data_IF_712256728657
#
_entry.id   IF_712256728657
#
_cell.length_a   1.000
_cell.length_b   1.000
_cell.length_c   1.000
_cell.angle_alpha   90.00
_cell.angle_beta   90.00
_cell.angle_gamma   90.00
#
_symmetry.space_group_name_H-M   'P 1'
#
loop_
_entity.id
_entity.type
_entity.pdbx_description
1 polymer ?
#
# COMPACT_ATOMS: atom_id res chain seq x y z
N UNK A 1 23.16 -1.86 8.00
CA UNK A 1 21.75 -2.44 7.24
C UNK A 1 21.99 -3.53 7.00
N UNK A 2 21.39 -4.45 7.39
CA UNK A 2 21.21 -5.66 7.53
C UNK A 2 20.06 -5.97 6.42
N UNK A 3 20.48 -7.18 5.09
CA UNK A 3 19.47 -7.32 4.46
C UNK A 3 18.69 -7.93 5.06
N UNK A 4 17.43 -8.13 4.56
CA UNK A 4 16.10 -8.81 4.76
C UNK A 4 16.14 -10.39 4.45
N UNK A 5 15.72 -10.90 5.30
CA UNK A 5 16.36 -12.71 4.60
C UNK A 5 14.80 -13.05 3.99
N UNK A 6 14.93 -13.71 2.61
CA UNK A 6 13.78 -14.02 2.26
C UNK A 6 12.62 -14.34 3.35
N UNK A 7 13.27 -14.93 4.43
CA UNK A 7 12.18 -16.02 5.00
C UNK A 7 11.78 -14.25 6.05
N UNK A 8 11.95 -13.63 6.47
CA UNK A 8 11.66 -12.50 7.15
C UNK A 8 10.61 -11.71 6.37
N UNK A 9 10.67 -11.62 4.54
CA UNK A 9 9.99 -10.60 3.87
C UNK A 9 9.01 -11.66 4.29
N UNK A 10 8.93 -13.04 3.75
CA UNK A 10 7.33 -13.91 3.52
C UNK A 10 6.83 -13.67 4.62
N UNK A 11 7.19 -13.92 6.04
CA UNK A 11 6.75 -13.80 7.12
C UNK A 11 5.64 -12.59 7.53
N UNK A 12 5.94 -11.67 7.20
CA UNK A 12 5.87 -10.18 7.39
C UNK A 12 4.48 -9.84 6.30
N UNK A 13 4.66 -10.62 5.02
CA UNK A 13 3.83 -10.76 3.85
C UNK A 13 2.48 -11.73 4.32
N UNK A 14 2.59 -12.63 5.02
CA UNK A 14 1.57 -13.47 5.43
C UNK A 14 0.93 -12.86 6.79
N UNK A 15 1.49 -12.38 7.81
CA UNK A 15 0.90 -11.70 8.62
C UNK A 15 -0.10 -10.61 7.97
N UNK A 16 0.86 -9.52 7.12
CA UNK A 16 -0.06 -8.62 6.70
C UNK A 16 -1.27 -9.34 5.75
N UNK A 17 -1.25 -10.00 4.58
CA UNK A 17 -2.37 -10.74 3.97
C UNK A 17 -3.37 -11.17 5.31
N UNK A 18 -2.77 -12.08 6.48
CA UNK A 18 -4.02 -12.64 7.29
C UNK A 18 -4.44 -11.22 8.20
N UNK A 19 -3.81 -10.31 8.67
CA UNK A 19 -4.28 -8.59 8.83
C UNK A 19 -5.40 -7.94 7.98
N UNK A 20 -5.40 -7.86 6.74
CA UNK A 20 -6.46 -7.67 5.89
C UNK A 20 -7.50 -8.28 5.79
N UNK A 21 -7.20 -9.78 6.50
CA UNK A 21 -9.03 -10.88 6.53
C UNK A 21 -9.42 -10.94 7.98
N UNK A 22 -7.99 -10.71 8.76
CA UNK A 22 -9.16 -10.32 10.54
C UNK A 22 -9.17 -9.22 11.00
N UNK A 23 -8.82 -8.09 10.39
CA UNK A 23 -8.67 -6.96 11.23
C UNK A 23 -7.27 -7.10 12.41
N UNK A 24 -6.50 -8.00 12.51
CA UNK A 24 -5.81 -8.09 13.75
C UNK A 24 -4.56 -7.17 13.22
N UNK A 25 -4.59 -6.59 15.02
CA UNK A 25 -2.72 -5.36 14.99
C UNK A 25 -2.09 -5.80 13.81
N UNK A 26 -0.86 -5.37 13.29
CA UNK A 26 0.45 -5.57 13.19
C UNK A 26 1.07 -5.65 14.61
N UNK A 27 2.09 -6.85 14.09
CA UNK A 27 2.97 -7.26 14.99
C UNK A 27 4.64 -6.41 15.41
N UNK A 28 4.90 -6.01 16.24
CA UNK A 28 6.05 -5.52 16.37
C UNK A 28 7.34 -5.97 14.96
N UNK A 29 7.02 -7.31 14.70
CA UNK A 29 8.06 -7.48 13.95
C UNK A 29 7.81 -7.91 12.34
N UNK A 30 6.19 -7.71 11.91
CA UNK A 30 6.31 -6.87 10.88
C UNK A 30 6.58 -5.41 10.16
N UNK A 31 6.57 -4.44 12.07
CA UNK A 31 6.56 -3.36 12.14
C UNK A 31 8.36 -2.92 11.96
N UNK A 32 9.22 -3.75 12.34
CA UNK A 32 10.46 -4.07 12.39
C UNK A 32 10.87 -4.44 10.70
N UNK A 33 9.86 -5.19 10.20
CA UNK A 33 10.20 -5.88 9.05
C UNK A 33 10.24 -4.32 7.89
N UNK A 34 9.06 -4.31 7.75
CA UNK A 34 8.53 -2.59 7.18
C UNK A 34 9.47 -1.90 7.43
N UNK A 35 9.83 -1.46 8.62
CA UNK A 35 11.02 -0.04 9.05
C UNK A 35 12.14 -0.84 8.31
N UNK A 36 12.31 -1.80 8.09
CA UNK A 36 14.01 -2.21 7.33
C UNK A 36 13.76 -2.25 6.05
N UNK A 37 12.63 -2.95 5.27
CA UNK A 37 12.47 -2.80 3.96
C UNK A 37 12.27 -0.92 3.08
N UNK A 38 11.61 -0.08 3.82
CA UNK A 38 11.36 0.60 3.54
C UNK A 38 12.88 2.00 2.92
N UNK A 39 14.46 0.93 3.53
CA UNK A 39 15.32 1.96 3.42
C UNK A 39 16.19 0.55 2.56
N UNK A 40 15.95 -0.49 1.88
CA UNK A 40 16.56 -1.37 1.39
C UNK A 40 15.71 -2.13 0.09
N UNK A 41 14.40 -1.95 -0.43
CA UNK A 41 14.45 -2.60 -1.18
C UNK A 41 13.01 -2.33 -1.40
N UNK A 42 12.13 -1.48 -0.76
CA UNK A 42 10.81 -1.20 -1.08
C UNK A 42 9.29 -2.09 -1.60
N UNK A 43 9.98 -3.92 -1.50
CA UNK A 43 8.93 -4.22 -2.09
C UNK A 43 8.02 -4.83 -1.36
N UNK A 44 8.13 -4.63 0.21
CA UNK A 44 7.35 -5.11 0.93
C UNK A 44 6.09 -4.32 1.26
N UNK A 45 6.45 -3.16 1.51
CA UNK A 45 5.71 -2.03 1.13
C UNK A 45 4.48 -1.94 -0.28
N UNK A 46 5.54 -2.66 -1.39
CA UNK A 46 4.86 -2.47 -2.66
C UNK A 46 4.08 -3.46 -2.19
N UNK A 47 4.10 -4.89 -1.88
CA UNK A 47 3.40 -5.93 -1.67
C UNK A 47 2.00 -5.86 -1.25
N UNK A 48 2.59 -5.34 0.41
CA UNK A 48 1.21 -5.02 1.08
C UNK A 48 0.08 -3.76 0.42
N UNK A 49 0.32 -2.57 -0.52
CA UNK A 49 -0.36 -2.20 -1.49
C UNK A 49 -0.90 -3.11 -2.51
N UNK A 50 -0.10 -3.56 -3.36
CA UNK A 50 -0.89 -4.83 -4.39
C UNK A 50 -1.61 -5.89 -3.70
N UNK A 51 -1.61 -5.92 -2.66
CA UNK A 51 -2.24 -6.96 -1.47
C UNK A 51 -3.46 -6.40 -1.08
N UNK A 52 -3.92 -5.29 -0.90
CA UNK A 52 -5.11 -4.57 -0.21
C UNK A 52 -5.58 -4.14 -1.70
N UNK A 53 -5.50 -4.04 -2.69
CA UNK A 53 -5.61 -3.60 -4.15
C UNK A 53 -6.45 -5.05 -4.55
N UNK A 54 -6.11 -6.07 -4.47
CA UNK A 54 -6.41 -7.31 -5.36
C UNK A 54 -8.09 -7.41 -4.56
N UNK A 55 -8.82 -7.99 -5.98
CA UNK A 55 -10.17 -8.48 -6.02
C UNK A 55 -10.07 -9.97 -5.84
N UNK A 56 -8.33 -10.71 -6.17
CA UNK A 56 -8.19 -12.47 -5.49
C UNK A 56 -8.14 -12.35 -4.24
N UNK A 57 -8.63 -13.76 -3.59
CA UNK A 57 -8.11 -14.22 -2.39
C UNK A 57 -7.09 -14.69 -2.53
N UNK A 58 -5.95 -13.55 -1.39
CA UNK A 58 -4.47 -13.48 -1.97
C UNK A 58 -3.74 -14.61 -1.11
N UNK A 59 -4.21 -15.79 -1.57
CA UNK A 59 -3.49 -16.97 -0.31
C UNK A 59 -2.12 -17.33 -1.55
N UNK A 60 -2.02 -18.47 -2.07
CA UNK A 60 -0.85 -19.07 -2.75
C UNK A 60 0.25 -17.86 -3.61
N UNK A 61 -0.59 -17.15 -4.09
CA UNK A 61 0.11 -16.08 -5.31
C UNK A 61 0.71 -15.17 -4.65
N UNK A 62 0.72 -14.64 -3.50
CA UNK A 62 1.54 -13.38 -2.69
C UNK A 62 2.35 -14.38 -1.95
N UNK A 63 2.32 -15.92 -1.53
CA UNK A 63 3.18 -16.46 -0.86
C UNK A 63 4.56 -16.65 -1.89
N UNK A 64 3.87 -17.06 -3.26
CA UNK A 64 5.10 -17.19 -4.63
C UNK A 64 5.41 -15.64 -4.50
N UNK A 65 5.06 -14.85 -4.64
CA UNK A 65 5.53 -13.43 -4.98
C UNK A 65 6.29 -12.73 -3.57
N UNK A 66 6.39 -13.98 -2.56
CA UNK A 66 7.29 -13.37 -1.61
C UNK A 66 8.74 -14.14 -2.17
N UNK A 67 8.42 -14.83 -2.64
CA UNK A 67 9.47 -15.87 -2.89
C UNK A 67 10.76 -15.29 -3.93
N UNK A 68 10.08 -14.53 -4.85
CA UNK A 68 10.68 -13.99 -5.87
C UNK A 68 10.28 -12.66 -6.93
N UNK A 69 10.35 -11.83 -6.05
CA UNK A 69 10.04 -10.58 -6.20
C UNK A 69 10.30 -9.78 -7.31
N UNK A 70 10.74 -10.67 -8.44
CA UNK A 70 11.09 -9.93 -9.43
C UNK A 70 10.95 -11.25 -10.03
N UNK A 71 9.76 -11.92 -10.30
CA UNK A 71 9.64 -13.18 -10.57
C UNK A 71 7.76 -12.69 -11.66
N UNK A 72 8.09 -13.56 -12.82
CA UNK A 72 7.01 -13.34 -14.12
C UNK A 72 5.23 -13.58 -13.05
N UNK A 73 5.43 -14.01 -11.95
CA UNK A 73 3.82 -14.22 -11.72
C UNK A 73 3.91 -13.13 -10.68
N UNK A 74 4.74 -12.18 -10.41
CA UNK A 74 4.05 -11.04 -9.78
C UNK A 74 3.86 -9.74 -10.39
N UNK A 75 4.72 -9.59 -11.35
CA UNK A 75 4.54 -8.58 -12.48
C UNK A 75 3.36 -8.93 -13.03
N UNK A 76 2.62 -10.19 -13.29
CA UNK A 76 1.30 -10.50 -13.86
C UNK A 76 0.36 -9.99 -12.59
N UNK A 77 0.88 -10.62 -10.96
CA UNK A 77 0.22 -10.03 -9.98
C UNK A 77 -0.24 -8.41 -10.08
N UNK A 78 0.76 -8.12 -10.31
CA UNK A 78 0.97 -5.91 -10.21
C UNK A 78 0.02 -5.46 -11.26
N UNK A 79 0.20 -6.54 -12.62
CA UNK A 79 -0.41 -5.54 -13.82
C UNK A 79 -2.04 -5.78 -13.84
N UNK A 80 -2.24 -7.10 -13.15
CA UNK A 80 -3.45 -7.56 -13.37
C UNK A 80 -4.29 -6.80 -12.22
N UNK A 81 -4.05 -6.21 -11.30
CA UNK A 81 -4.54 -5.64 -10.08
C UNK A 81 -4.32 -4.02 -10.37
N UNK A 82 -3.49 -3.76 -10.97
CA UNK A 82 -3.28 -2.23 -11.61
C UNK A 82 -4.34 -2.01 -12.72
N UNK A 83 -4.59 -3.25 -13.67
CA UNK A 83 -5.54 -3.11 -14.53
C UNK A 83 -6.85 -3.08 -14.36
N UNK A 84 -7.19 -3.99 -13.24
CA UNK A 84 -8.40 -3.83 -12.95
C UNK A 84 -8.82 -2.69 -12.34
N UNK A 85 -7.94 -2.13 -10.78
CA UNK A 85 -8.34 -0.50 -10.60
C UNK A 85 -8.13 0.39 -11.60
N UNK A 86 -7.79 0.04 -12.95
CA UNK A 86 -7.58 1.74 -13.79
C UNK A 86 -8.47 1.36 -15.14
N UNK A 87 -8.93 -0.03 -15.26
CA UNK A 87 -9.66 -0.22 -16.57
C UNK A 87 -10.84 -1.27 -16.85
N UNK A 88 -11.20 -1.69 -15.64
CA UNK A 88 -12.37 -2.11 -15.03
C UNK A 88 -13.36 -1.18 -14.36
N UNK A 89 -14.28 -1.16 -15.12
CA UNK A 89 -15.71 -0.66 -14.29
C UNK A 89 -16.29 -1.24 -13.24
N UNK A 90 -16.25 -2.77 -13.30
CA UNK A 90 -16.90 -3.53 -12.80
C UNK A 90 -15.95 -3.45 -11.43
N UNK A 91 -14.42 -3.15 -11.45
CA UNK A 91 -13.62 -3.22 -9.83
C UNK A 91 -14.94 -2.92 -9.13
N UNK A 92 -14.85 -3.94 -7.92
CA UNK A 92 -15.60 -3.63 -6.61
C UNK A 92 -14.61 -3.65 -5.61
N UNK A 93 -14.09 -2.41 -4.83
CA UNK A 93 -13.58 -2.77 -3.46
C UNK A 93 -13.92 -3.66 -2.76
N UNK A 94 -13.02 -4.15 -2.11
CA UNK A 94 -13.16 -4.65 -0.97
C UNK A 94 -12.84 -4.11 0.78
N UNK A 95 -14.23 -2.89 0.73
CA UNK A 95 -14.14 -2.23 1.62
C UNK A 95 -13.72 -2.36 3.44
N UNK A 96 -13.88 -3.83 3.68
CA UNK A 96 -13.28 -4.47 4.66
C UNK A 96 -11.92 -4.54 4.68
N UNK A 97 -11.62 -5.40 3.53
CA UNK A 97 -9.99 -5.08 3.76
C UNK A 97 -9.37 -3.92 3.51
N UNK A 98 -9.52 -3.02 3.13
CA UNK A 98 -9.35 -1.38 3.00
C UNK A 98 -9.64 -1.00 4.18
N UNK A 99 -10.29 -0.80 5.11
CA UNK A 99 -10.49 -0.73 6.32
C UNK A 99 -9.23 -1.12 7.13
N UNK A 100 -9.60 -2.80 7.59
CA UNK A 100 -8.19 -3.39 8.26
C UNK A 100 -6.76 -2.88 7.54
N UNK A 101 -6.79 -2.49 6.44
CA UNK A 101 -5.05 -1.97 5.61
C UNK A 101 -5.04 -0.96 6.64
N UNK A 102 -6.16 0.32 6.49
CA UNK A 102 -5.65 1.77 7.09
C UNK A 102 -5.72 1.41 8.66
N UNK A 103 -6.43 0.96 9.01
CA UNK A 103 -6.02 0.70 10.80
C UNK A 103 -5.39 -0.09 11.20
N UNK A 104 -4.16 -0.84 10.16
CA UNK A 104 -3.02 -1.35 10.35
C UNK A 104 -1.94 -0.64 10.41
N UNK A 105 -1.97 0.33 8.86
CA UNK A 105 -1.19 1.27 8.87
C UNK A 105 -0.88 2.36 9.77
N UNK A 106 -2.20 2.72 10.40
CA UNK A 106 -2.06 3.60 11.59
C UNK A 106 -0.99 3.01 12.55
N UNK A 107 -1.60 1.80 12.87
CA UNK A 107 -0.77 0.67 13.85
C UNK A 107 0.96 1.07 13.44
N UNK A 108 1.26 0.46 12.18
CA UNK A 108 2.48 1.11 11.68
C UNK A 108 2.94 2.33 11.84
N UNK A 109 2.47 3.21 11.65
CA UNK A 109 3.36 4.98 12.03
C UNK A 109 3.15 4.98 13.57
N UNK A 110 2.43 4.26 14.68
CA UNK A 110 2.53 4.26 15.90
C UNK A 110 3.68 3.73 16.32
N UNK A 111 4.31 2.52 15.75
CA UNK A 111 5.56 1.90 15.78
C UNK A 111 7.13 2.90 15.40
N UNK A 112 6.78 3.74 13.97
CA UNK A 112 7.46 3.94 13.63
C UNK A 112 8.09 5.53 13.96
N UNK A 113 7.34 6.39 15.11
CA UNK A 113 7.08 7.38 15.81
C UNK A 113 8.14 8.32 16.01
N UNK A 114 9.38 7.86 15.90
CA UNK A 114 10.93 8.84 15.48
C UNK A 114 11.25 8.42 14.29
N UNK A 115 10.92 7.70 13.70
CA UNK A 115 11.80 7.19 12.58
C UNK A 115 10.85 8.36 10.92
N UNK A 116 11.31 9.50 10.72
CA UNK A 116 10.61 10.36 9.79
C UNK A 116 10.26 9.99 8.73
N UNK A 117 11.42 8.64 7.76
CA UNK A 117 11.40 8.22 6.42
C UNK A 117 10.64 7.34 6.52
N UNK A 118 10.27 6.38 7.62
CA UNK A 118 9.14 5.44 7.98
C UNK A 118 7.82 5.91 7.37
N UNK A 119 7.25 7.08 8.74
CA UNK A 119 6.13 7.85 8.39
C UNK A 119 5.77 8.24 7.63
N UNK A 120 6.78 8.44 6.31
CA UNK A 120 6.67 9.58 5.27
C UNK A 120 6.27 8.28 4.20
N UNK A 121 6.59 7.16 4.35
CA UNK A 121 6.53 5.74 3.63
C UNK A 121 4.78 5.29 3.81
N UNK A 122 4.62 5.05 5.11
CA UNK A 122 3.12 4.78 5.68
C UNK A 122 2.35 5.59 5.30
N UNK A 123 2.29 7.38 4.92
CA UNK A 123 1.45 8.67 4.90
C UNK A 123 1.23 8.52 3.22
N UNK A 124 2.33 7.77 2.26
CA UNK A 124 2.49 7.87 0.83
C UNK A 124 1.45 6.16 0.72
N UNK A 125 1.89 5.75 1.47
CA UNK A 125 0.58 3.96 1.54
C UNK A 125 -1.10 4.65 1.75
N UNK A 126 -1.22 5.46 3.38
CA UNK A 126 -2.40 5.82 3.13
C UNK A 126 -3.00 6.33 2.34
N UNK A 127 -2.13 7.81 1.86
CA UNK A 127 -2.37 8.79 0.38
C UNK A 127 -2.71 7.75 -0.73
N UNK A 128 -2.37 6.53 -1.02
CA UNK A 128 -2.49 5.41 -2.20
C UNK A 128 -3.89 5.10 -2.24
N UNK A 129 -4.11 4.53 -0.60
CA UNK A 129 -5.72 3.75 -0.65
C UNK A 129 -6.95 4.60 -0.46
N UNK A 130 -6.18 6.22 -0.28
CA UNK A 130 -7.90 6.84 0.17
C UNK A 130 -7.68 7.54 -1.32
N UNK A 131 -6.66 7.64 -2.31
CA UNK A 131 -7.09 8.30 -3.23
C UNK A 131 -7.29 6.83 -3.93
N UNK A 132 -7.80 5.20 -3.62
CA UNK A 132 -8.02 4.52 -4.55
C UNK A 132 -9.22 3.88 -4.49
N UNK A 133 -9.61 4.62 -3.08
CA UNK A 133 -11.23 4.80 -2.40
C UNK A 133 -12.36 5.50 -3.49
N UNK A 134 -11.31 6.71 -3.37
CA UNK A 134 -11.64 8.06 -3.93
C UNK A 134 -12.06 9.09 -3.07
N UNK A 135 -11.44 9.00 -2.08
CA UNK A 135 -11.28 9.75 -0.57
C UNK A 135 -10.30 10.87 -1.25
N UNK A 136 -10.61 11.82 -1.48
CA UNK A 136 -9.93 12.67 -1.91
C UNK A 136 -9.24 13.44 -1.16
N UNK A 137 -9.82 14.17 -0.32
CA UNK A 137 -9.46 14.90 0.86
C UNK A 137 -8.75 14.41 1.65
N UNK A 138 -9.03 13.05 2.06
CA UNK A 138 -7.85 12.20 3.07
C UNK A 138 -6.84 12.18 2.04
N UNK A 139 -6.85 11.30 0.95
CA UNK A 139 -5.56 11.03 -0.06
C UNK A 139 -4.37 12.53 0.09
N UNK A 140 -5.36 13.67 -0.15
CA UNK A 140 -4.44 15.26 -0.57
C UNK A 140 -3.80 15.73 1.04
N UNK A 141 -4.52 15.13 2.27
CA UNK A 141 -4.07 15.07 3.67
C UNK A 141 -2.79 14.37 3.90
N UNK A 142 -3.05 13.15 3.84
CA UNK A 142 -1.86 12.06 3.56
C UNK A 142 -0.62 12.30 2.99
N UNK A 143 -1.06 12.56 1.45
CA UNK A 143 0.07 13.24 0.64
C UNK A 143 0.70 14.28 1.24
N UNK A 144 0.04 15.13 1.84
CA UNK A 144 0.59 16.71 2.43
C UNK A 144 1.78 16.12 3.62
N UNK A 145 0.79 15.26 4.50
CA UNK A 145 1.97 14.28 5.69
C UNK A 145 3.37 13.59 5.14
N UNK A 146 3.42 12.96 4.27
CA UNK A 146 4.15 12.32 3.65
C UNK A 146 5.10 13.29 3.40
N UNK A 147 4.96 14.07 2.79
CA UNK A 147 5.80 15.12 2.14
C UNK A 147 6.65 16.16 3.52
N UNK A 148 5.90 16.45 4.62
CA UNK A 148 6.48 17.20 5.38
C UNK A 148 7.36 16.42 6.53
N UNK A 149 7.24 14.94 6.41
CA UNK A 149 7.56 13.83 7.18
C UNK A 149 9.60 13.76 6.39
N UNK A 150 9.08 13.49 5.15
CA UNK A 150 10.58 13.81 4.31
C UNK A 150 11.30 14.96 4.84
N UNK A 151 11.00 15.81 5.44
CA UNK A 151 11.66 17.04 5.73
C UNK A 151 12.67 17.64 4.13
N UNK A 152 14.06 18.06 4.16
CA UNK A 152 14.59 17.97 3.13
C UNK A 152 14.45 17.42 1.84
N UNK A 153 14.56 15.68 2.05
CA UNK A 153 14.53 14.76 1.83
C UNK A 153 13.95 14.79 0.65
N UNK A 154 14.03 13.77 -0.66
CA UNK A 154 13.05 13.31 -1.34
C UNK A 154 11.71 12.48 -0.79
N UNK A 155 10.31 13.45 -1.40
CA UNK A 155 9.25 12.35 -0.96
C UNK A 155 9.25 11.20 -1.35
N UNK A 156 8.31 9.99 -0.98
CA UNK A 156 8.13 8.79 -1.50
C UNK A 156 7.55 9.03 -2.56
N UNK A 157 8.07 7.90 -3.57
CA UNK A 157 7.44 8.06 -5.27
C UNK A 157 6.02 7.71 -5.15
N UNK A 158 5.45 7.27 -3.98
CA UNK A 158 4.11 6.72 -4.20
C UNK A 158 3.43 7.89 -3.89
N UNK A 159 3.85 8.76 -2.86
CA UNK A 159 3.02 10.34 -2.51
C UNK A 159 3.20 11.16 -3.63
N UNK A 160 4.57 11.36 -4.31
CA UNK A 160 4.59 12.29 -5.23
C UNK A 160 3.87 11.69 -6.58
N UNK A 161 3.56 10.13 -6.79
CA UNK A 161 2.46 9.57 -8.01
C UNK A 161 1.08 10.20 -7.74
N UNK A 162 0.72 10.02 -6.23
CA UNK A 162 -1.05 10.62 -5.96
C UNK A 162 -0.89 11.82 -5.89
N UNK A 163 -0.01 12.97 -5.68
CA UNK A 163 -0.02 14.34 -5.46
C UNK A 163 -0.10 14.32 -7.78
N UNK A 164 0.32 14.02 -8.21
CA UNK A 164 0.30 14.27 -9.41
C UNK A 164 -1.12 13.54 -9.96
N UNK A 165 -1.35 12.58 -9.62
CA UNK A 165 -2.83 11.90 -9.64
C UNK A 165 -3.79 12.50 -10.09
N UNK A 166 -3.86 13.32 -8.27
CA UNK A 166 -4.82 14.24 -7.99
C UNK A 166 -4.70 15.54 -8.60
N UNK A 167 -3.67 16.22 -9.16
CA UNK A 167 -3.54 17.37 -10.09
C UNK A 167 -3.92 17.19 -11.22
N UNK A 168 -4.12 16.19 -11.94
CA UNK A 168 -4.46 15.80 -13.01
C UNK A 168 -6.05 15.07 -13.17
N UNK A 169 -6.55 15.48 -11.84
CA UNK A 169 -7.80 14.60 -11.80
C UNK A 169 -8.38 13.06 -12.21
N UNK A 170 -7.00 12.44 -12.21
CA UNK A 170 -6.98 11.11 -12.18
C UNK A 170 -7.09 10.19 -11.33
N UNK A 171 -8.14 9.31 -11.46
CA UNK A 171 -8.47 8.47 -10.38
C UNK A 171 -8.86 6.87 -10.79
N UNK A 172 -9.39 6.23 -10.42
CA UNK A 172 -8.96 4.42 -10.59
C UNK A 172 -10.99 4.26 -11.24
N UNK A 173 -11.10 3.56 -12.26
CA UNK A 173 -12.05 3.95 -13.19
C UNK A 173 -13.22 3.73 -13.14
N UNK A 174 -13.57 2.91 -11.81
CA UNK A 174 -14.95 2.31 -11.56
C UNK A 174 -15.33 3.48 -10.56
N UNK A 175 -14.77 4.55 -10.50
CA UNK A 175 -14.88 5.78 -9.61
C UNK A 175 -15.45 7.08 -11.13
N UNK A 176 -15.43 6.30 -11.92
CA UNK A 176 -16.02 7.41 -13.09
C UNK A 176 -17.17 7.53 -13.47
N UNK A 177 -17.69 6.61 -13.16
CA UNK A 177 -19.23 6.10 -12.92
C UNK A 177 -19.91 7.06 -12.18
N UNK A 178 -19.28 6.80 -10.87
CA UNK A 178 -20.23 7.94 -9.77
C UNK A 178 -20.10 9.12 -10.06
N UNK A 179 -19.26 10.00 -10.77
CA UNK A 179 -19.19 11.35 -11.24
C UNK A 179 -20.21 11.79 -12.32
N UNK A 180 -20.82 10.56 -13.30
CA UNK A 180 -22.38 10.97 -14.01
C UNK A 180 -23.40 10.69 -13.62
N UNK A 181 -23.53 10.50 -12.17
CA UNK A 181 -24.58 10.39 -11.50
C UNK A 181 -25.45 12.07 -10.48
N UNK A 182 -24.63 12.83 -10.51
CA UNK A 182 -24.76 14.18 -9.61
C UNK A 182 -25.42 15.40 -10.88
#
# INVERSE_FOLDING_TARGET
MTVMTQDAYKTAIIEWVGILTTGTEPSPQLAEAFTSSVYTDRHLRDMMLVSTLSVKPMGEDVLIACADPHGEEIHTTVYDTLTALFNDNGYTPDHERFDNALDALFTLMAYAKDDSWVCANVDAMLAYLYWALGETSAAETAVQQAFEESGDGEPPSIAQMIRRALGFRIQPRYLEDLVEAD
#
